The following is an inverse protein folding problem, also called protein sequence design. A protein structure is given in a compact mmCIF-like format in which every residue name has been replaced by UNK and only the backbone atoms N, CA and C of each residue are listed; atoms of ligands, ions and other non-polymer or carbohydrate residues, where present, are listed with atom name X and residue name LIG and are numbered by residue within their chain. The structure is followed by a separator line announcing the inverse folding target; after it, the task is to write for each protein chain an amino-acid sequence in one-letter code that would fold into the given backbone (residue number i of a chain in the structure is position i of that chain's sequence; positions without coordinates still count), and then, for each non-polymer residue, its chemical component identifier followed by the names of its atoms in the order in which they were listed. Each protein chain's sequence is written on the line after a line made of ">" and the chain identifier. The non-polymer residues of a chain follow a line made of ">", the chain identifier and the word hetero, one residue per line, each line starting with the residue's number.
data_IF_526851733864
#
_entry.id   IF_526851733864
#
_cell.length_a   1.000
_cell.length_b   1.000
_cell.length_c   1.000
_cell.angle_alpha   90.00
_cell.angle_beta   90.00
_cell.angle_gamma   90.00
#
_symmetry.space_group_name_H-M   'P 1'
#
loop_
_entity.id
_entity.type
_entity.pdbx_description
1 polymer ?
#
# COMPACT_ATOMS: atom_id res chain seq x y z
N UNK A 1 2.29 11.07 1.68
CA UNK A 1 2.37 9.89 2.60
C UNK A 1 1.50 10.05 3.43
N UNK A 2 0.69 8.58 3.29
CA UNK A 2 -0.08 8.08 4.21
C UNK A 2 0.80 6.98 5.26
N UNK A 3 0.85 7.50 6.42
CA UNK A 3 1.44 6.53 7.29
C UNK A 3 0.83 5.82 7.85
N UNK A 4 0.82 4.50 8.47
CA UNK A 4 0.27 3.73 9.28
C UNK A 4 0.30 3.88 10.72
N UNK A 5 -1.14 4.98 11.05
CA UNK A 5 -1.14 5.32 12.43
C UNK A 5 -2.56 4.80 12.10
N UNK A 6 -3.56 3.67 11.62
CA UNK A 6 -4.97 2.63 11.57
C UNK A 6 -4.62 1.88 12.01
N UNK A 7 -3.74 1.25 13.23
CA UNK A 7 -4.20 0.61 14.31
C UNK A 7 -4.73 1.21 15.45
N UNK A 8 -5.59 2.46 15.21
CA UNK A 8 -6.94 2.89 16.33
C UNK A 8 -8.03 3.21 15.54
N UNK A 9 -8.25 3.59 14.37
CA UNK A 9 -9.11 3.82 13.96
C UNK A 9 -10.59 3.35 13.40
N UNK A 10 -11.51 3.78 14.21
CA UNK A 10 -12.96 3.17 13.45
C UNK A 10 -13.40 3.59 12.25
N UNK A 11 -14.03 2.35 11.54
CA UNK A 11 -14.61 1.87 10.38
C UNK A 11 -14.88 3.13 9.80
N UNK A 12 -15.10 4.06 10.50
CA UNK A 12 -16.05 5.28 9.78
C UNK A 12 -14.51 5.86 8.93
N UNK A 13 -13.12 6.30 9.99
CA UNK A 13 -12.13 6.49 9.06
C UNK A 13 -11.41 6.05 8.07
N UNK A 14 -11.58 4.25 8.16
CA UNK A 14 -10.94 3.56 7.12
C UNK A 14 -12.13 4.03 5.84
N UNK A 15 -12.93 4.21 5.70
CA UNK A 15 -13.78 4.05 4.70
C UNK A 15 -13.41 5.95 3.62
N UNK A 16 -13.36 6.58 4.98
CA UNK A 16 -12.44 8.18 4.40
C UNK A 16 -11.63 8.06 3.87
N UNK A 17 -10.42 7.34 4.30
CA UNK A 17 -9.36 6.84 3.88
C UNK A 17 -9.72 6.32 2.30
N UNK A 18 -10.18 5.42 2.62
CA UNK A 18 -10.63 4.61 1.14
C UNK A 18 -11.38 5.65 -0.09
N UNK A 19 -11.84 6.73 0.29
CA UNK A 19 -12.77 7.45 -0.47
C UNK A 19 -11.82 8.93 -0.80
N UNK A 20 -10.70 9.62 -0.23
CA UNK A 20 -9.86 10.18 -0.52
C UNK A 20 -8.57 9.41 -1.33
N UNK A 21 -8.20 8.35 -1.69
CA UNK A 21 -7.85 7.58 -1.85
C UNK A 21 -7.47 7.32 -3.36
N UNK A 22 -9.33 6.90 -3.97
CA UNK A 22 -9.82 6.85 -4.93
C UNK A 22 -9.63 8.10 -5.63
N UNK A 23 -10.22 9.63 -4.80
CA UNK A 23 -10.14 10.53 -5.27
C UNK A 23 -8.60 11.24 -6.03
N UNK A 24 -7.77 10.65 -5.45
CA UNK A 24 -6.25 10.73 -5.94
C UNK A 24 -5.66 9.82 -6.12
N UNK A 25 -6.51 9.18 -7.09
CA UNK A 25 -5.95 8.12 -8.23
C UNK A 25 -5.06 9.24 -8.83
N UNK A 26 -5.05 10.31 -9.56
CA UNK A 26 -4.38 11.35 -10.35
C UNK A 26 -3.57 11.70 -9.93
N UNK A 27 -3.29 11.37 -8.64
CA UNK A 27 -1.86 11.72 -7.97
C UNK A 27 -1.10 10.72 -7.17
N UNK A 28 0.34 11.37 -7.97
CA UNK A 28 1.56 10.45 -6.89
C UNK A 28 1.33 10.02 -5.75
N UNK A 29 1.46 8.67 -5.14
CA UNK A 29 0.80 8.36 -3.76
C UNK A 29 1.75 7.32 -3.68
N UNK A 30 2.11 7.46 -2.41
CA UNK A 30 2.99 6.33 -1.33
C UNK A 30 1.95 6.04 -0.06
N UNK A 31 1.85 4.39 -0.74
CA UNK A 31 0.77 3.65 0.75
C UNK A 31 2.26 2.74 1.01
N UNK A 32 2.54 3.01 1.98
CA UNK A 32 2.79 2.40 3.26
C UNK A 32 2.02 1.34 4.48
N UNK A 33 2.04 -0.25 3.84
CA UNK A 33 1.27 -1.17 4.25
C UNK A 33 1.60 -2.57 4.53
N UNK A 34 1.27 -3.30 6.04
CA UNK A 34 1.78 -4.77 6.08
C UNK A 34 0.59 -5.72 5.45
N UNK A 35 -0.53 -4.90 4.76
CA UNK A 35 -1.48 -5.98 4.37
C UNK A 35 -1.74 -5.89 2.82
N UNK A 36 -0.90 -7.06 2.33
CA UNK A 36 -0.85 -7.38 0.86
C UNK A 36 -2.24 -7.15 -0.40
N UNK A 37 -3.30 -6.94 0.39
CA UNK A 37 -4.75 -6.64 -0.51
C UNK A 37 -5.08 -5.63 -0.44
N UNK A 38 -4.50 -5.05 0.83
CA UNK A 38 -4.72 -2.95 0.38
C UNK A 38 -3.99 -2.37 -0.64
N UNK A 39 -2.32 -3.00 -0.65
CA UNK A 39 -1.40 -2.87 -1.64
C UNK A 39 -1.76 -3.10 -3.16
N UNK A 40 -2.11 -4.15 -2.82
CA UNK A 40 -2.85 -4.75 -4.33
C UNK A 40 -4.17 -3.73 -5.27
N UNK A 41 -5.06 -3.66 -4.31
CA UNK A 41 -6.28 -2.78 -4.85
C UNK A 41 -6.29 -1.22 -4.83
N UNK A 42 -4.78 -0.98 -4.72
CA UNK A 42 -4.84 0.79 -4.75
C UNK A 42 -3.51 1.56 -5.34
N UNK A 43 -2.62 0.55 -5.72
CA UNK A 43 -1.34 0.97 -6.01
C UNK A 43 -0.89 -0.12 -7.89
N UNK A 44 -0.30 0.12 -8.38
CA UNK A 44 -0.03 -0.11 -9.47
C UNK A 44 1.62 -0.69 -9.68
N UNK A 45 2.20 0.06 -8.65
CA UNK A 45 3.57 -0.21 -8.41
C UNK A 45 4.05 -0.45 -6.60
N UNK A 46 5.27 -1.44 -6.57
CA UNK A 46 5.70 -1.69 -5.39
C UNK A 46 6.90 -1.45 -5.04
N UNK A 47 7.30 -1.41 -4.00
CA UNK A 47 8.39 -1.72 -3.33
C UNK A 47 9.00 -2.28 -1.97
N UNK A 48 9.51 -3.33 -2.28
CA UNK A 48 10.05 -3.71 -0.93
C UNK A 48 11.26 -3.88 -0.10
N UNK A 49 11.01 -3.33 1.18
CA UNK A 49 12.08 -3.08 1.73
C UNK A 49 12.34 -3.91 2.82
N UNK A 50 13.90 -4.47 2.30
CA UNK A 50 14.11 -5.97 2.90
C UNK A 50 16.15 -6.12 3.23
N UNK A 51 16.44 -6.04 4.66
CA UNK A 51 17.37 -6.01 5.24
C UNK A 51 18.32 -4.63 4.81
N UNK A 52 17.61 -3.36 5.17
CA UNK A 52 17.62 -2.08 4.43
C UNK A 52 17.83 -1.79 2.75
N UNK A 53 17.57 -2.87 2.03
CA UNK A 53 17.76 -2.48 0.69
C UNK A 53 16.05 -2.34 0.15
N UNK A 54 16.14 -1.36 -0.78
CA UNK A 54 14.57 -1.42 -1.29
C UNK A 54 14.71 -2.34 -3.13
N UNK A 55 13.89 -3.02 -3.16
CA UNK A 55 13.41 -4.14 -4.36
C UNK A 55 12.16 -3.47 -4.78
N UNK A 56 12.42 -2.28 -6.05
CA UNK A 56 11.29 -2.21 -6.73
C UNK A 56 10.88 -3.10 -7.76
N UNK A 57 9.60 -3.15 -7.55
CA UNK A 57 9.17 -4.36 -8.31
C UNK A 57 7.64 -3.65 -9.25
N UNK A 58 7.84 -3.66 -10.56
CA UNK A 58 6.49 -2.49 -11.47
C UNK A 58 5.29 -3.34 -11.25
N UNK A 59 5.44 -4.70 -11.56
CA UNK A 59 4.11 -5.63 -11.44
C UNK A 59 3.78 -5.52 -9.81
N UNK A 60 2.56 -5.57 -9.72
CA UNK A 60 1.87 -5.62 -8.01
C UNK A 60 1.39 -7.02 -7.63
N UNK A 61 1.36 -7.55 -8.97
CA UNK A 61 1.08 -9.10 -8.40
C UNK A 61 2.42 -10.26 -7.91
N UNK A 62 3.32 -9.98 -8.62
CA UNK A 62 4.73 -10.30 -8.31
C UNK A 62 5.13 -9.34 -7.15
N UNK A 63 4.77 -8.02 -7.07
CA UNK A 63 5.25 -7.73 -5.79
C UNK A 63 4.44 -8.07 -3.96
N UNK A 64 3.29 -8.74 -4.67
CA UNK A 64 2.02 -8.94 -3.28
C UNK A 64 3.19 -10.71 -3.91
N UNK A 65 3.07 -11.46 -4.38
CA UNK A 65 3.60 -12.99 -4.27
C UNK A 65 5.00 -12.66 -3.87
N UNK A 66 6.10 -11.95 -4.45
CA UNK A 66 7.22 -11.94 -3.73
C UNK A 66 7.26 -11.83 -2.17
N UNK A 67 6.36 -11.00 -1.63
CA UNK A 67 5.77 -10.06 0.18
C UNK A 67 5.53 -11.69 0.81
N UNK A 68 4.77 -12.12 -0.03
CA UNK A 68 4.11 -13.06 0.82
C UNK A 68 5.07 -14.80 0.85
N UNK A 69 5.94 -14.80 -0.25
CA UNK A 69 6.78 -15.84 -0.06
C UNK A 69 8.01 -15.68 0.46
N UNK A 70 8.12 -14.79 0.89
CA UNK A 70 9.42 -14.27 1.99
C UNK A 70 9.21 -14.78 3.30
#
# INVERSE_FOLDING_TARGET
>A
LVDEVISVGDARFNRRCEDELKRRATKAMVLVSHHADLIRNNCDHAAILENGRLREIDDIDEAVHYYTNM
#
